data_IF_414521531986
#
_entry.id   IF_414521531986
#
_cell.length_a   1.000
_cell.length_b   1.000
_cell.length_c   1.000
_cell.angle_alpha   90.00
_cell.angle_beta   90.00
_cell.angle_gamma   90.00
#
_symmetry.space_group_name_H-M   'P 1'
#
loop_
_entity.id
_entity.type
_entity.pdbx_description
1 polymer ?
#
# COMPACT_ATOMS: atom_id res chain seq x y z
N UNK A 1 33.45 25.47 -2.14
CA UNK A 1 33.54 26.72 -1.96
C UNK A 1 32.80 26.68 -0.61
N UNK A 2 32.42 25.40 0.19
CA UNK A 2 31.60 24.98 1.55
C UNK A 2 33.03 25.38 2.37
N UNK A 3 34.25 24.47 1.47
CA UNK A 3 35.59 23.97 2.31
C UNK A 3 36.03 25.33 2.74
N UNK A 4 36.14 26.44 2.39
CA UNK A 4 36.88 27.32 2.57
C UNK A 4 36.53 28.18 3.40
N UNK A 5 35.48 28.38 4.01
CA UNK A 5 34.76 28.93 4.76
C UNK A 5 34.96 28.44 6.31
N UNK A 6 35.12 27.45 6.50
CA UNK A 6 35.07 26.66 7.59
C UNK A 6 36.27 26.34 8.27
N UNK A 7 37.14 26.43 7.46
CA UNK A 7 38.72 26.26 7.92
C UNK A 7 39.32 26.72 9.15
N UNK A 8 38.76 27.79 9.29
CA UNK A 8 39.37 28.82 10.70
C UNK A 8 38.16 29.00 12.05
N UNK A 9 37.20 27.74 12.05
CA UNK A 9 36.04 27.97 12.83
C UNK A 9 36.35 26.65 13.57
N UNK A 10 36.73 27.09 14.95
CA UNK A 10 36.76 25.62 15.68
C UNK A 10 35.07 25.26 16.01
N UNK A 11 35.38 23.75 15.55
CA UNK A 11 34.48 23.18 15.72
C UNK A 11 33.41 22.61 16.79
N UNK A 12 34.46 22.79 18.24
CA UNK A 12 33.68 22.95 19.32
C UNK A 12 33.01 24.16 19.83
N UNK A 13 33.40 25.11 19.62
CA UNK A 13 32.47 26.32 19.40
C UNK A 13 31.35 26.60 18.81
N UNK A 14 31.51 26.64 17.43
CA UNK A 14 30.38 26.09 16.75
C UNK A 14 29.01 25.19 16.96
N UNK A 15 29.33 24.02 17.90
CA UNK A 15 28.40 23.33 18.48
C UNK A 15 27.61 24.01 19.81
N UNK A 16 28.40 24.47 20.42
CA UNK A 16 28.14 25.09 21.67
C UNK A 16 27.45 26.20 21.72
N UNK A 17 27.12 26.70 20.35
CA UNK A 17 26.61 27.98 19.64
C UNK A 17 24.82 28.04 19.90
N UNK A 18 24.38 28.86 20.83
CA UNK A 18 23.16 29.30 20.66
C UNK A 18 22.41 28.23 18.89
N UNK A 19 23.15 29.27 18.37
CA UNK A 19 22.18 28.71 16.96
C UNK A 19 22.15 27.82 16.11
N UNK A 20 22.90 27.04 17.00
CA UNK A 20 23.22 25.12 16.41
C UNK A 20 21.89 24.61 17.18
N UNK A 21 21.86 24.87 18.57
CA UNK A 21 21.14 24.45 19.72
C UNK A 21 19.85 24.53 19.14
N UNK A 22 19.39 25.84 18.73
CA UNK A 22 17.72 26.16 17.49
C UNK A 22 18.35 25.36 16.60
N UNK A 23 18.85 24.91 15.74
CA UNK A 23 19.13 24.13 14.06
C UNK A 23 18.42 22.74 14.51
N UNK A 24 19.11 22.51 15.51
CA UNK A 24 19.45 21.42 16.32
C UNK A 24 17.86 20.85 16.59
N UNK A 25 17.20 21.43 17.10
CA UNK A 25 15.85 21.25 17.71
C UNK A 25 14.69 21.73 16.55
N UNK A 26 15.39 22.64 15.70
CA UNK A 26 13.94 22.38 14.30
C UNK A 26 14.42 21.07 13.43
N UNK A 27 15.40 20.89 13.77
CA UNK A 27 15.97 19.06 12.84
C UNK A 27 14.69 18.22 12.88
N UNK A 28 14.72 18.21 14.68
CA UNK A 28 13.80 17.27 15.48
C UNK A 28 12.46 17.87 15.36
N UNK A 29 11.77 19.03 15.02
CA UNK A 29 10.69 19.28 14.85
C UNK A 29 10.22 18.97 13.11
N UNK A 30 11.36 19.00 12.46
CA UNK A 30 10.75 18.43 10.72
C UNK A 30 10.96 17.43 11.03
N UNK A 31 11.54 16.48 11.24
CA UNK A 31 11.52 14.99 11.68
C UNK A 31 10.13 14.54 11.83
N UNK A 32 9.69 15.42 13.31
CA UNK A 32 8.12 14.72 13.99
C UNK A 32 7.01 15.63 12.69
N UNK A 33 7.25 16.45 12.01
CA UNK A 33 6.48 16.79 10.83
C UNK A 33 6.26 16.10 9.89
N UNK A 34 7.73 15.47 9.02
CA UNK A 34 7.87 14.68 8.50
C UNK A 34 7.16 13.44 8.60
N UNK A 35 7.42 12.52 9.78
CA UNK A 35 6.91 11.58 10.65
C UNK A 35 5.20 11.71 10.66
N UNK A 36 4.45 12.76 10.80
CA UNK A 36 3.29 12.79 10.77
C UNK A 36 2.57 12.75 9.17
N UNK A 37 3.47 13.33 8.42
CA UNK A 37 3.13 13.23 6.99
C UNK A 37 2.87 11.93 6.56
N UNK A 38 4.21 11.25 7.03
CA UNK A 38 4.77 10.13 6.35
C UNK A 38 3.39 8.91 6.78
N UNK A 39 2.34 9.01 8.24
CA UNK A 39 1.58 8.46 8.86
C UNK A 39 0.33 8.84 7.97
N UNK A 40 0.12 10.67 7.64
CA UNK A 40 -1.33 10.90 6.77
C UNK A 40 -1.07 10.18 5.45
N UNK A 41 0.06 9.95 4.75
CA UNK A 41 -0.04 9.72 3.78
C UNK A 41 -0.26 8.01 3.33
N UNK A 42 -0.26 7.32 4.11
CA UNK A 42 -0.76 6.26 4.61
C UNK A 42 -2.97 6.06 3.90
N UNK A 43 -2.90 6.85 3.68
CA UNK A 43 -4.77 6.90 3.63
C UNK A 43 -4.91 7.28 2.07
N UNK A 44 -3.44 7.63 1.01
CA UNK A 44 -3.43 8.36 0.05
C UNK A 44 -3.22 5.86 -0.65
N UNK A 45 -2.44 5.01 0.61
CA UNK A 45 -2.15 3.70 0.02
C UNK A 45 -4.04 2.76 -0.22
N UNK A 46 -4.78 3.39 0.78
CA UNK A 46 -5.75 3.14 1.00
C UNK A 46 -6.85 3.21 -0.31
N UNK A 47 -6.32 4.30 -0.48
CA UNK A 47 -7.33 4.74 -1.85
C UNK A 47 -7.00 4.84 -3.34
N UNK A 48 -5.68 3.83 -3.03
CA UNK A 48 -4.69 3.68 -3.98
C UNK A 48 -5.14 2.78 -4.98
N UNK A 49 -4.61 2.52 -6.61
CA UNK A 49 -5.21 1.30 -7.47
C UNK A 49 -4.79 0.02 -6.84
N UNK A 50 -5.60 -0.49 -7.05
CA UNK A 50 -5.48 -1.95 -6.53
C UNK A 50 -5.47 -2.48 -7.77
N UNK A 51 -6.06 -2.67 -8.89
CA UNK A 51 -6.05 -3.89 -10.02
C UNK A 51 -6.65 -2.82 -11.54
N UNK A 52 -5.74 -3.06 -12.76
CA UNK A 52 -6.14 -2.24 -14.16
C UNK A 52 -6.61 -3.59 -14.71
N UNK A 53 -8.10 -3.36 -14.70
CA UNK A 53 -8.80 -4.26 -15.52
C UNK A 53 -8.56 -4.28 -17.64
N UNK A 54 -8.56 -5.32 -18.16
CA UNK A 54 -8.42 -5.00 -19.56
C UNK A 54 -9.11 -3.84 -20.64
N UNK A 55 -10.76 -3.84 -19.39
CA UNK A 55 -10.96 -2.78 -20.66
C UNK A 55 -10.61 -1.38 -20.23
N UNK A 56 -9.49 -1.27 -19.15
CA UNK A 56 -9.17 0.37 -18.80
C UNK A 56 -9.73 1.07 -17.67
N UNK A 57 -10.40 -0.07 -17.00
CA UNK A 57 -10.95 0.07 -15.75
C UNK A 57 -9.96 -0.05 -14.81
N UNK A 58 -10.20 1.48 -13.60
CA UNK A 58 -9.70 0.69 -12.26
C UNK A 58 -10.14 0.65 -11.57
N UNK A 59 -9.65 -0.44 -10.75
CA UNK A 59 -10.64 -1.00 -9.23
C UNK A 59 -9.17 -0.06 -8.00
N UNK A 60 -10.08 0.55 -7.25
CA UNK A 60 -9.40 1.65 -6.34
C UNK A 60 -9.49 0.93 -5.26
N UNK A 61 -8.59 0.64 -3.92
CA UNK A 61 -8.72 0.14 -2.82
C UNK A 61 -6.92 0.05 -2.35
N UNK A 62 -7.59 -0.94 -1.10
CA UNK A 62 -6.22 -1.57 -0.68
C UNK A 62 -6.72 -3.18 -0.42
N UNK A 63 -4.98 -3.77 -1.03
CA UNK A 63 -5.10 -5.59 -0.84
C UNK A 63 -4.48 -5.89 0.08
N UNK A 64 -4.24 -6.85 0.54
CA UNK A 64 -3.63 -7.66 2.02
C UNK A 64 -2.41 -6.90 2.17
N UNK A 65 -1.48 -6.90 1.07
CA UNK A 65 -0.09 -6.22 1.14
C UNK A 65 -0.35 -5.43 2.12
N UNK A 66 -1.18 -3.82 0.96
CA UNK A 66 -1.42 -2.84 1.35
C UNK A 66 -1.88 -2.16 2.84
N UNK A 67 -2.96 -3.42 2.69
CA UNK A 67 -3.79 -2.85 4.43
C UNK A 67 -2.76 -3.92 5.91
N UNK A 68 -1.72 -4.52 5.40
CA UNK A 68 -1.55 -5.30 6.41
C UNK A 68 0.36 -4.99 6.85
N UNK A 69 0.51 -4.61 5.84
CA UNK A 69 2.42 -4.46 6.06
C UNK A 69 2.59 -2.92 5.04
N UNK A 70 2.31 -2.58 4.51
CA UNK A 70 2.67 -1.52 3.76
C UNK A 70 2.12 -0.14 4.66
N UNK A 71 0.74 -0.38 5.10
CA UNK A 71 0.31 0.74 6.32
C UNK A 71 1.22 0.76 7.43
N UNK A 72 1.04 -0.43 7.98
CA UNK A 72 2.41 -0.39 9.28
C UNK A 72 3.73 -0.36 8.80
N UNK A 73 3.94 -0.47 8.16
CA UNK A 73 5.08 -0.55 7.72
C UNK A 73 5.68 1.04 7.58
N UNK A 74 4.62 2.21 6.80
CA UNK A 74 5.12 3.36 6.73
C UNK A 74 4.55 3.97 8.55
N UNK A 75 4.30 3.72 9.35
CA UNK A 75 3.74 4.09 10.81
C UNK A 75 5.24 3.54 11.06
N UNK A 76 5.72 2.27 11.23
CA UNK A 76 7.05 1.94 11.81
C UNK A 76 8.60 3.25 10.85
N UNK A 77 8.31 3.18 10.00
CA UNK A 77 8.83 4.20 9.48
C UNK A 77 8.53 5.60 9.69
N UNK A 78 7.76 5.74 10.15
CA UNK A 78 7.71 7.23 10.75
C UNK A 78 8.00 7.07 12.06
N UNK A 79 8.64 6.51 12.78
CA UNK A 79 9.27 6.05 14.23
C UNK A 79 10.46 6.02 13.98
N UNK A 80 11.07 5.45 13.19
CA UNK A 80 12.44 5.35 12.76
C UNK A 80 12.96 6.59 12.08
N UNK A 81 12.16 7.40 11.13
CA UNK A 81 12.47 9.03 11.16
C UNK A 81 13.21 9.42 12.56
N UNK A 82 11.87 9.33 13.16
CA UNK A 82 11.83 10.64 14.36
C UNK A 82 12.62 9.88 15.23
N UNK A 83 12.96 8.48 15.96
CA UNK A 83 13.88 8.17 16.70
C UNK A 83 15.53 8.59 15.95
N UNK A 84 15.56 8.17 14.76
CA UNK A 84 17.32 8.51 14.01
C UNK A 84 17.46 10.05 14.24
N UNK A 85 16.57 10.98 14.04
CA UNK A 85 16.87 12.19 14.37
C UNK A 85 17.28 12.69 15.29
N UNK A 86 16.41 12.10 16.35
CA UNK A 86 16.85 12.55 17.87
C UNK A 86 18.00 12.05 18.43
N UNK A 87 18.53 10.76 17.63
CA UNK A 87 19.95 10.14 18.02
C UNK A 87 20.74 10.60 16.87
N UNK A 88 20.53 11.47 15.99
CA UNK A 88 21.71 12.17 15.10
C UNK A 88 22.02 13.35 15.99
N UNK A 89 21.43 14.30 16.16
CA UNK A 89 21.02 15.34 17.32
C UNK A 89 21.91 14.71 18.27
N UNK A 90 21.97 13.45 19.43
CA UNK A 90 22.48 13.66 20.33
C UNK A 90 24.04 13.30 20.04
N UNK A 91 24.18 12.38 18.96
CA UNK A 91 25.43 11.95 18.48
C UNK A 91 25.97 12.93 17.61
N UNK A 92 25.66 14.22 17.20
CA UNK A 92 25.90 15.39 16.71
C UNK A 92 26.84 16.35 17.63
N UNK A 93 26.01 16.35 19.06
CA UNK A 93 26.23 16.91 20.00
C UNK A 93 27.55 16.33 20.96
N UNK A 94 27.83 14.75 20.67
CA UNK A 94 28.91 14.32 21.40
C UNK A 94 30.05 13.71 20.74
N UNK A 95 29.83 14.65 19.29
CA UNK A 95 30.82 14.39 18.65
C UNK A 95 31.48 13.26 17.87
N UNK A 96 30.55 11.88 17.59
CA UNK A 96 30.56 10.82 17.24
C UNK A 96 29.97 10.44 16.02
N UNK A 97 31.11 10.89 14.96
CA UNK A 97 30.63 11.31 13.73
C UNK A 97 30.23 10.08 12.80
N UNK A 98 30.40 8.85 13.31
CA UNK A 98 30.41 7.23 12.94
C UNK A 98 28.95 7.01 13.25
N UNK A 99 29.16 7.46 14.33
CA UNK A 99 27.36 7.00 14.97
C UNK A 99 26.33 7.53 13.91
N UNK A 100 26.70 8.83 14.03
CA UNK A 100 25.39 10.06 12.96
C UNK A 100 25.53 9.15 11.81
N UNK A 101 26.63 8.21 10.80
CA UNK A 101 25.94 8.17 10.00
C UNK A 101 25.47 7.11 10.18
N UNK A 102 25.73 6.08 11.24
CA UNK A 102 24.93 4.98 10.97
C UNK A 102 23.03 4.86 11.45
N UNK A 103 23.07 6.08 12.39
CA UNK A 103 21.84 6.46 12.42
C UNK A 103 20.72 6.98 11.36
N UNK A 104 21.47 7.71 10.73
CA UNK A 104 20.54 8.31 9.58
C UNK A 104 20.66 6.96 7.89
N UNK A 105 21.82 6.42 8.21
CA UNK A 105 21.95 5.13 7.12
C UNK A 105 20.53 4.05 7.49
N UNK A 106 19.54 4.27 8.98
CA UNK A 106 18.69 3.27 9.20
C UNK A 106 17.61 3.44 8.38
N UNK A 107 17.79 4.83 8.10
CA UNK A 107 15.94 4.69 7.35
C UNK A 107 16.12 4.29 5.78
N UNK A 108 17.25 4.70 5.23
CA UNK A 108 17.00 4.00 3.74
C UNK A 108 17.23 2.13 4.18
N UNK A 109 17.86 1.50 5.20
CA UNK A 109 17.85 0.48 5.31
C UNK A 109 16.80 -0.04 5.84
N UNK A 110 15.72 0.80 6.80
CA UNK A 110 14.32 -0.18 6.75
C UNK A 110 13.70 -0.11 5.48
N UNK A 111 13.75 1.13 4.57
CA UNK A 111 12.95 0.86 3.95
C UNK A 111 13.08 0.04 2.59
N UNK A 112 14.37 -0.02 2.32
CA UNK A 112 14.64 -1.73 1.65
C UNK A 112 14.28 -2.43 2.38
N UNK A 113 14.58 -2.71 3.54
CA UNK A 113 13.64 -3.99 4.22
C UNK A 113 12.27 -3.95 4.49
N UNK A 114 11.58 -3.32 3.83
CA UNK A 114 10.01 -3.12 4.07
C UNK A 114 9.54 -3.06 2.66
N UNK A 115 10.23 -2.92 1.72
CA UNK A 115 10.40 -3.72 0.52
C UNK A 115 10.84 -4.95 -0.12
N UNK A 116 11.64 -5.54 0.81
CA UNK A 116 11.92 -6.88 0.55
C UNK A 116 10.99 -7.13 1.26
N UNK A 117 10.34 -7.04 2.41
CA UNK A 117 9.20 -7.85 3.07
C UNK A 117 7.87 -7.61 1.97
N UNK A 118 7.26 -6.72 1.73
CA UNK A 118 6.32 -6.24 1.04
C UNK A 118 6.51 -7.77 -0.18
N UNK A 119 7.74 -7.56 -0.99
CA UNK A 119 7.51 -8.51 -2.35
C UNK A 119 7.61 -9.84 -1.98
N UNK A 120 8.69 -10.12 -0.90
CA UNK A 120 8.34 -11.39 -0.39
C UNK A 120 7.26 -12.02 0.56
N UNK A 121 6.61 -11.22 0.79
CA UNK A 121 5.13 -11.52 1.35
C UNK A 121 4.25 -11.55 0.29
N UNK A 122 4.45 -11.17 -0.83
CA UNK A 122 3.59 -11.29 -1.87
C UNK A 122 3.75 -12.36 -3.00
N UNK A 123 5.00 -12.69 -2.89
CA UNK A 123 5.59 -13.72 -3.46
C UNK A 123 5.06 -14.85 -2.95
N UNK A 124 4.88 -15.13 -2.12
CA UNK A 124 5.00 -16.64 -0.74
C UNK A 124 3.74 -16.94 -0.85
N UNK A 125 3.18 -15.52 -0.18
CA UNK A 125 1.50 -15.90 0.56
C UNK A 125 0.46 -15.80 -0.54
N UNK A 126 0.65 -14.48 -1.00
CA UNK A 126 -0.58 -13.90 -2.07
C UNK A 126 -0.65 -14.20 -3.08
N UNK A 127 0.25 -14.61 -3.76
CA UNK A 127 0.23 -15.11 -4.81
C UNK A 127 -0.01 -16.53 -5.28
N UNK A 128 0.18 -17.55 -4.50
CA UNK A 128 -0.11 -18.88 -4.32
C UNK A 128 -1.75 -19.28 -4.45
N UNK A 129 -2.46 -18.63 -3.79
CA UNK A 129 -3.96 -18.07 -3.40
C UNK A 129 -4.51 -16.39 -3.40
N UNK A 130 -4.38 -16.02 -4.55
CA UNK A 130 -4.67 -14.86 -4.57
C UNK A 130 -6.04 -14.42 -4.03
N UNK A 131 -7.01 -15.29 -5.01
CA UNK A 131 -8.39 -15.14 -4.54
C UNK A 131 -8.77 -15.24 -3.32
N UNK A 132 -8.37 -16.48 -2.46
CA UNK A 132 -8.66 -16.59 -1.25
C UNK A 132 -8.42 -15.98 0.00
N UNK A 133 -7.29 -14.92 -0.61
CA UNK A 133 -6.58 -13.74 0.07
C UNK A 133 -6.73 -12.45 0.11
N UNK A 134 -7.09 -12.42 -1.40
CA UNK A 134 -7.55 -10.66 -1.91
C UNK A 134 -9.15 -10.78 -1.22
N UNK A 135 -10.00 -11.77 -1.42
CA UNK A 135 -11.67 -12.08 -1.24
C UNK A 135 -12.36 -11.01 -0.44
N UNK A 136 -11.72 -11.06 0.79
CA UNK A 136 -11.85 -10.44 2.00
C UNK A 136 -12.15 -8.59 1.54
N UNK A 137 -10.71 -8.00 0.40
CA UNK A 137 -10.48 -7.08 0.55
C UNK A 137 -11.31 -6.24 -0.65
N UNK A 138 -11.35 -7.20 -1.78
CA UNK A 138 -12.13 -6.98 -2.99
C UNK A 138 -13.74 -6.45 -2.41
N UNK A 139 -14.60 -7.79 -1.56
CA UNK A 139 -15.77 -7.82 -0.96
C UNK A 139 -15.99 -5.99 0.03
N UNK A 140 -14.79 -5.69 0.29
CA UNK A 140 -15.04 -4.59 1.28
C UNK A 140 -15.23 -3.07 0.36
N UNK A 141 -13.85 -3.10 -0.91
CA UNK A 141 -14.05 -2.44 -1.98
C UNK A 141 -15.61 -2.49 -2.99
N UNK A 142 -15.67 -3.30 -2.94
CA UNK A 142 -17.35 -3.62 -4.01
C UNK A 142 -18.45 -2.72 -2.68
N UNK A 143 -18.63 -3.41 -1.62
CA UNK A 143 -19.49 -2.74 -0.04
C UNK A 143 -19.28 -1.03 -0.38
N UNK A 144 -17.76 -0.61 -0.10
CA UNK A 144 -17.68 0.61 -0.25
C UNK A 144 -18.19 1.77 -1.31
N UNK A 145 -17.77 0.86 -2.89
CA UNK A 145 -18.38 1.86 -4.11
C UNK A 145 -19.77 1.47 -4.52
N UNK A 146 -20.45 0.64 -3.91
CA UNK A 146 -21.75 0.58 -3.67
C UNK A 146 -22.64 1.53 -2.93
N UNK A 147 -21.79 1.67 -1.95
CA UNK A 147 -22.45 2.65 -0.86
C UNK A 147 -22.01 4.09 -1.21
N UNK A 148 -21.18 4.57 -2.02
CA UNK A 148 -20.60 5.95 -2.96
C UNK A 148 -21.51 6.42 -3.59
N UNK A 149 -22.07 4.94 -4.34
CA UNK A 149 -23.08 5.32 -6.00
C UNK A 149 -24.63 5.12 -5.39
N UNK A 150 -24.33 4.63 -3.89
CA UNK A 150 -26.21 4.45 -3.38
C UNK A 150 -26.99 3.47 -4.04
N UNK A 151 -25.91 2.15 -4.60
CA UNK A 151 -26.56 0.85 -5.18
C UNK A 151 -26.98 0.29 -3.71
N UNK A 152 -28.53 0.03 -4.31
CA UNK A 152 -29.29 -0.98 -3.22
C UNK A 152 -29.30 -2.28 -4.28
N UNK A 153 -28.52 -3.17 -3.81
CA UNK A 153 -28.52 -4.41 -4.20
C UNK A 153 -29.66 -5.47 -3.06
N UNK A 154 -30.22 -5.80 -4.09
CA UNK A 154 -31.24 -6.91 -3.42
C UNK A 154 -30.71 -8.12 -3.80
N UNK A 155 -30.55 -8.54 -2.97
CA UNK A 155 -29.73 -10.52 -3.17
C UNK A 155 -31.14 -11.35 -3.07
N UNK A 156 -31.53 -11.43 -4.37
CA UNK A 156 -32.57 -12.44 -4.13
C UNK A 156 -31.95 -13.87 -4.40
N UNK A 157 -31.93 -14.31 -3.16
CA UNK A 157 -32.04 -15.93 -3.27
C UNK A 157 -33.32 -16.45 -4.14
N UNK A 158 -32.82 -16.93 -5.57
CA UNK A 158 -33.39 -17.73 -6.16
C UNK A 158 -33.57 -19.20 -5.14
N UNK A 159 -34.17 -19.73 -4.83
CA UNK A 159 -33.84 -21.09 -3.87
C UNK A 159 -34.84 -21.82 -5.68
N UNK A 160 -34.06 -22.43 -6.33
CA UNK A 160 -34.10 -23.55 -7.00
C UNK A 160 -34.30 -25.06 -6.42
N UNK A 161 -35.89 -25.09 -5.71
CA UNK A 161 -36.13 -26.04 -5.17
C UNK A 161 -37.13 -26.56 -5.86
N UNK A 162 -37.15 -26.49 -7.20
CA UNK A 162 -38.23 -27.39 -8.12
C UNK A 162 -37.26 -27.58 -9.57
N UNK A 163 -38.18 -28.81 -9.64
CA UNK A 163 -38.16 -29.81 -10.69
C UNK A 163 -38.54 -28.67 -11.91
N UNK A 164 -37.07 -28.60 -13.03
CA UNK A 164 -37.85 -27.53 -13.92
C UNK A 164 -38.93 -28.73 -14.87
N UNK A 165 -40.14 -28.09 -15.22
CA UNK A 165 -40.93 -28.72 -16.17
C UNK A 165 -41.06 -29.10 -17.62
N UNK A 166 -41.18 -29.36 -18.45
CA UNK A 166 -41.35 -29.82 -20.06
C UNK A 166 -41.83 -28.23 -20.41
N UNK A 167 -43.45 -28.05 -19.62
CA UNK A 167 -43.80 -26.89 -20.12
C UNK A 167 -43.19 -25.45 -19.63
N UNK A 168 -42.59 -25.58 -18.39
CA UNK A 168 -41.42 -24.50 -18.32
C UNK A 168 -40.34 -23.83 -18.98
N UNK A 169 -40.16 -25.14 -19.76
CA UNK A 169 -39.15 -24.66 -21.12
C UNK A 169 -39.35 -24.52 -21.83
N UNK A 170 -40.55 -25.17 -22.62
CA UNK A 170 -41.71 -24.60 -23.72
C UNK A 170 -41.95 -23.09 -23.62
N UNK A 171 -42.66 -22.86 -22.14
CA UNK A 171 -43.32 -21.25 -22.17
C UNK A 171 -41.59 -20.50 -22.17
N UNK A 172 -40.33 -20.76 -22.08
CA UNK A 172 -39.59 -19.77 -22.13
C UNK A 172 -38.81 -20.37 -23.11
N UNK A 173 -38.87 -20.62 -24.33
CA UNK A 173 -38.29 -21.32 -25.66
C UNK A 173 -37.40 -19.76 -25.80
N UNK A 174 -38.01 -18.75 -26.00
CA UNK A 174 -37.60 -17.63 -26.63
C UNK A 174 -36.12 -17.18 -25.61
N UNK A 175 -36.23 -17.34 -24.27
CA UNK A 175 -35.22 -17.50 -23.26
C UNK A 175 -34.18 -18.07 -23.34
N UNK A 176 -34.62 -19.46 -23.85
CA UNK A 176 -33.55 -20.71 -23.64
C UNK A 176 -32.73 -20.57 -25.13
N UNK A 177 -33.52 -20.34 -25.99
CA UNK A 177 -32.87 -20.30 -27.29
C UNK A 177 -31.67 -19.02 -27.79
N UNK A 178 -32.00 -18.12 -26.72
CA UNK A 178 -31.43 -16.80 -26.56
C UNK A 178 -29.98 -17.00 -26.13
N UNK A 179 -29.96 -18.23 -25.13
CA UNK A 179 -28.79 -18.57 -24.55
C UNK A 179 -27.16 -19.14 -25.10
N UNK A 180 -26.24 -18.31 -24.81
CA UNK A 180 -25.04 -18.87 -25.76
C UNK A 180 -24.66 -20.36 -25.01
N UNK A 181 -24.29 -21.25 -25.06
CA UNK A 181 -24.27 -22.42 -25.20
C UNK A 181 -22.95 -22.50 -24.94
N UNK A 182 -22.58 -21.52 -25.65
CA UNK A 182 -20.79 -21.89 -26.72
C UNK A 182 -20.07 -20.48 -26.15
N UNK A 183 -19.28 -19.90 -25.64
CA UNK A 183 -18.47 -18.85 -26.25
C UNK A 183 -17.36 -19.04 -27.84
N UNK A 184 -17.63 -19.20 -28.51
CA UNK A 184 -16.77 -19.65 -29.81
C UNK A 184 -15.62 -19.02 -29.41
N UNK A 185 -15.48 -17.52 -29.09
CA UNK A 185 -13.88 -16.78 -28.85
C UNK A 185 -13.03 -17.62 -27.63
N UNK A 186 -13.75 -18.04 -26.81
CA UNK A 186 -12.76 -19.27 -25.05
C UNK A 186 -12.76 -20.51 -25.88
N UNK A 187 -13.75 -21.22 -26.82
CA UNK A 187 -13.03 -22.54 -27.55
C UNK A 187 -12.06 -22.03 -28.56
N UNK A 188 -12.23 -21.19 -29.58
CA UNK A 188 -10.63 -20.93 -30.19
C UNK A 188 -9.86 -21.08 -29.24
N UNK A 189 -9.41 -19.79 -28.19
CA UNK A 189 -8.07 -19.75 -27.55
C UNK A 189 -8.25 -20.90 -26.84
N UNK A 190 -8.95 -21.60 -26.61
CA UNK A 190 -8.53 -23.29 -25.74
C UNK A 190 -7.96 -24.05 -26.30
N UNK A 191 -8.47 -23.68 -27.89
CA UNK A 191 -7.95 -24.81 -29.01
C UNK A 191 -6.12 -24.53 -29.38
N UNK A 192 -6.01 -23.15 -29.48
CA UNK A 192 -4.69 -22.54 -29.40
C UNK A 192 -3.86 -22.42 -28.83
N UNK A 193 -4.42 -22.74 -27.39
CA UNK A 193 -3.19 -23.11 -26.76
C UNK A 193 -2.23 -24.56 -26.16
N UNK A 194 -2.99 -25.94 -27.52
CA UNK A 194 -2.38 -27.13 -27.41
C UNK A 194 -1.77 -27.00 -28.25
#
# INVERSE_FOLDING_TARGET
VFNFYFKGVDRQLLRESKLIKKLLRNVIFLAIAYGVKTVLSTQNIVTGKLLTLDNGTELTGAGIVEATIQVWGYVGLAVVIIVASILAVKYFVKNQNKKIMYTVMSVPIYLVALFVVMVGYNLIFVKPNEFDKERKYIGENIKSTQKAYNIKVEEENADYTGTITEEEIENNSDIIDNIPLVNEKLVVESLNDT
#
